data_IF_692507567998
#
_entry.id   IF_692507567998
#
_cell.length_a   1.000
_cell.length_b   1.000
_cell.length_c   1.000
_cell.angle_alpha   90.00
_cell.angle_beta   90.00
_cell.angle_gamma   90.00
#
_symmetry.space_group_name_H-M   'P 1'
#
loop_
_entity.id
_entity.type
_entity.pdbx_description
1 polymer ?
#
# COMPACT_ATOMS: atom_id res chain seq x y z
N UNK A 1 -6.44 10.14 -3.39
CA UNK A 1 -6.40 8.58 -3.78
C UNK A 1 -6.04 8.08 -5.21
N UNK A 2 -5.17 7.40 -5.09
CA UNK A 2 -4.69 6.89 -7.03
C UNK A 2 -3.94 5.50 -6.72
N UNK A 3 -4.83 4.65 -7.31
CA UNK A 3 -4.78 3.21 -7.26
C UNK A 3 -3.65 2.99 -8.55
N UNK A 4 -2.69 1.93 -8.85
CA UNK A 4 -1.84 2.02 -9.98
C UNK A 4 -2.65 0.00 -10.14
N UNK A 5 -2.68 -0.54 -11.12
CA UNK A 5 -3.26 -1.74 -11.36
C UNK A 5 -2.27 -2.89 -11.93
N UNK A 6 -2.35 -3.69 -12.02
CA UNK A 6 -1.68 -4.37 -12.86
C UNK A 6 -2.43 -5.21 -14.52
N UNK A 7 -3.22 -5.15 -14.27
CA UNK A 7 -4.75 -4.78 -15.03
C UNK A 7 -5.99 -4.44 -14.81
N UNK A 8 -7.07 -5.30 -15.40
CA UNK A 8 -8.27 -4.80 -14.53
C UNK A 8 -8.47 -4.69 -13.09
N UNK A 9 -9.03 -3.24 -12.43
CA UNK A 9 -8.97 -3.00 -11.28
C UNK A 9 -9.76 -4.12 -10.73
N UNK A 10 -10.01 -4.61 -9.15
CA UNK A 10 -10.73 -5.12 -8.60
C UNK A 10 -12.00 -4.49 -8.17
N UNK A 11 -12.88 -4.94 -8.17
CA UNK A 11 -14.24 -4.44 -7.62
C UNK A 11 -14.45 -4.12 -6.30
N UNK A 12 -13.75 -4.47 -5.35
CA UNK A 12 -13.72 -4.78 -3.95
C UNK A 12 -12.95 -3.67 -3.42
N UNK A 13 -11.37 -3.63 -4.01
CA UNK A 13 -10.69 -2.82 -3.63
C UNK A 13 -11.09 -1.42 -4.32
N UNK A 14 -11.84 -0.63 -5.84
CA UNK A 14 -12.12 0.26 -6.37
C UNK A 14 -13.47 0.41 -5.32
N UNK A 15 -14.69 -0.18 -5.27
CA UNK A 15 -15.48 0.12 -4.19
C UNK A 15 -15.13 0.62 -2.87
N UNK A 16 -14.14 0.19 -1.81
CA UNK A 16 -13.28 0.29 -1.01
C UNK A 16 -12.91 1.58 -1.39
N UNK A 17 -12.25 1.96 -1.92
CA UNK A 17 -11.33 3.14 -2.34
C UNK A 17 -12.63 4.53 -2.27
N UNK A 18 -13.75 4.18 -3.10
CA UNK A 18 -14.89 4.70 -3.60
C UNK A 18 -15.60 5.62 -2.29
N UNK A 19 -15.76 4.31 -1.47
CA UNK A 19 -16.20 4.75 -0.02
C UNK A 19 -15.11 5.84 0.83
N UNK A 20 -14.06 5.11 0.79
CA UNK A 20 -13.25 6.00 1.63
C UNK A 20 -13.18 7.66 1.14
N UNK A 21 -12.82 7.26 0.25
CA UNK A 21 -13.30 9.06 -0.61
C UNK A 21 -14.95 9.83 -0.30
N UNK A 22 -15.26 9.25 -0.46
CA UNK A 22 -17.09 9.94 -0.17
C UNK A 22 -16.53 9.80 1.08
N UNK A 23 -16.24 9.50 2.35
CA UNK A 23 -16.46 9.61 3.91
C UNK A 23 -15.10 10.87 3.85
N UNK A 24 -13.96 10.85 2.75
CA UNK A 24 -13.05 12.10 2.93
C UNK A 24 -13.41 13.48 2.46
N UNK A 25 -14.12 13.32 1.65
CA UNK A 25 -14.67 14.57 0.63
C UNK A 25 -13.18 14.29 -0.48
N UNK A 26 -12.40 13.16 -0.88
CA UNK A 26 -11.62 12.86 -1.97
C UNK A 26 -12.45 12.55 -2.74
N UNK A 27 -11.21 12.41 -4.15
CA UNK A 27 -11.55 11.49 -5.53
C UNK A 27 -10.64 10.64 -5.26
N UNK A 28 -11.29 9.46 -5.92
CA UNK A 28 -10.54 8.22 -6.28
C UNK A 28 -9.83 8.43 -8.27
N UNK A 29 -8.47 8.57 -8.19
CA UNK A 29 -7.89 8.12 -9.91
C UNK A 29 -7.44 6.76 -9.73
N UNK A 30 -8.36 5.98 -10.90
CA UNK A 30 -7.89 4.40 -11.13
C UNK A 30 -6.59 4.44 -12.72
N UNK A 31 -5.23 4.05 -12.56
CA UNK A 31 -4.69 3.67 -13.45
C UNK A 31 -4.35 2.04 -13.92
N UNK A 32 -4.63 1.98 -15.01
CA UNK A 32 -4.88 0.53 -15.77
C UNK A 32 -3.74 0.71 -17.31
N UNK A 33 -3.23 0.00 -17.09
CA UNK A 33 -2.45 -0.27 -18.75
C UNK A 33 -2.72 -0.43 -19.71
N UNK A 34 -3.80 -0.82 -20.03
CA UNK A 34 -4.81 -0.94 -21.50
C UNK A 34 -6.15 -0.33 -21.32
N UNK A 35 -6.94 0.19 -22.30
CA UNK A 35 -8.24 0.18 -22.41
C UNK A 35 -9.07 -0.94 -22.66
N UNK A 36 -8.55 -2.60 -22.52
CA UNK A 36 -9.32 -3.20 -22.03
C UNK A 36 -9.45 -3.50 -20.76
N UNK A 37 -8.49 -3.45 -20.28
CA UNK A 37 -8.39 -2.86 -18.74
C UNK A 37 -9.45 -2.29 -18.18
N UNK A 38 -9.27 -1.21 -18.66
CA UNK A 38 -10.35 -0.07 -18.40
C UNK A 38 -11.72 -0.53 -18.27
N UNK A 39 -12.44 -1.09 -19.60
CA UNK A 39 -13.16 -0.98 -19.55
C UNK A 39 -13.77 -2.89 -18.80
N UNK A 40 -12.79 -3.91 -18.29
CA UNK A 40 -13.25 -4.38 -17.39
C UNK A 40 -13.37 -3.79 -16.02
N UNK A 41 -12.87 -3.29 -15.97
CA UNK A 41 -12.66 -2.32 -14.45
C UNK A 41 -13.78 -1.86 -14.23
N UNK A 42 -14.35 -0.90 -15.60
CA UNK A 42 -15.69 -0.12 -15.29
C UNK A 42 -16.98 -1.30 -15.48
N UNK A 43 -16.43 -2.51 -16.10
CA UNK A 43 -17.60 -3.19 -15.94
C UNK A 43 -17.66 -4.08 -14.56
N UNK A 44 -16.88 -4.06 -13.66
CA UNK A 44 -16.63 -5.15 -12.21
C UNK A 44 -17.53 -4.23 -11.29
N UNK A 45 -16.89 -3.13 -11.47
CA UNK A 45 -17.21 -1.77 -10.36
C UNK A 45 -18.48 -1.19 -10.66
N UNK A 46 -19.06 -1.61 -11.38
CA UNK A 46 -21.05 -1.30 -11.74
C UNK A 46 -21.00 0.23 -12.52
N UNK A 47 -21.93 1.16 -12.94
CA UNK A 47 -22.18 1.95 -13.45
C UNK A 47 -21.83 3.25 -12.93
N UNK A 48 -22.48 2.89 -11.15
CA UNK A 48 -22.78 4.22 -10.26
C UNK A 48 -21.21 5.01 -9.96
N UNK A 49 -20.64 3.59 -9.24
CA UNK A 49 -19.22 3.54 -9.07
C UNK A 49 -18.15 4.17 -9.97
N UNK A 50 -18.56 3.75 -11.24
CA UNK A 50 -17.82 3.89 -12.60
C UNK A 50 -17.56 5.64 -12.54
N UNK A 51 -18.60 6.00 -11.93
CA UNK A 51 -18.93 7.80 -12.38
C UNK A 51 -18.00 8.49 -10.94
N UNK A 52 -17.65 8.01 -10.43
CA UNK A 52 -17.08 8.17 -9.08
C UNK A 52 -15.77 8.30 -9.09
N UNK A 53 -15.30 7.61 -10.09
CA UNK A 53 -13.39 7.55 -10.51
C UNK A 53 -13.20 7.49 -11.71
N UNK A 54 -11.94 8.30 -11.30
CA UNK A 54 -11.44 9.35 -12.92
C UNK A 54 -10.43 7.98 -13.29
N UNK A 55 -10.87 6.93 -14.48
CA UNK A 55 -9.82 6.26 -14.93
C UNK A 55 -8.82 6.91 -15.93
N UNK A 56 -7.52 6.32 -16.30
CA UNK A 56 -6.40 7.05 -16.58
C UNK A 56 -5.65 5.25 -17.53
N UNK A 57 -5.54 5.67 -18.87
CA UNK A 57 -4.42 4.51 -19.47
C UNK A 57 -3.73 4.90 -19.25
N UNK A 58 -2.26 3.69 -19.03
CA UNK A 58 -1.35 4.30 -19.58
C UNK A 58 -0.05 3.82 -18.14
N UNK A 59 1.18 4.42 -18.46
CA UNK A 59 1.90 3.79 -17.23
C UNK A 59 1.63 4.84 -16.03
N UNK A 60 2.01 4.04 -14.77
CA UNK A 60 1.32 4.16 -13.39
C UNK A 60 3.16 5.40 -13.46
N UNK A 61 4.26 5.36 -13.16
CA UNK A 61 4.83 6.40 -12.56
C UNK A 61 4.95 7.32 -13.37
N UNK A 62 4.44 7.37 -14.79
CA UNK A 62 4.66 8.72 -15.32
C UNK A 62 3.56 9.49 -14.87
N UNK A 63 2.20 8.97 -14.77
CA UNK A 63 1.29 9.67 -14.41
C UNK A 63 1.38 10.17 -12.80
N UNK A 64 2.01 9.06 -12.25
CA UNK A 64 2.33 9.49 -10.83
C UNK A 64 3.65 11.08 -10.35
N UNK A 65 4.26 10.82 -11.33
CA UNK A 65 5.14 11.81 -11.22
C UNK A 65 5.09 13.19 -11.50
N UNK A 66 4.44 13.61 -13.04
CA UNK A 66 3.92 14.28 -13.76
C UNK A 66 2.73 14.98 -13.58
N UNK A 67 1.06 14.22 -13.10
CA UNK A 67 0.26 14.36 -13.38
C UNK A 67 -0.53 14.59 -11.91
N UNK A 68 -0.28 13.16 -10.98
CA UNK A 68 -0.55 12.76 -9.55
C UNK A 68 0.53 12.75 -8.16
N UNK A 69 1.00 13.87 -9.14
CA UNK A 69 2.58 13.88 -7.73
C UNK A 69 1.99 14.73 -6.64
N UNK A 70 1.16 14.92 -6.71
CA UNK A 70 0.31 15.66 -5.54
C UNK A 70 -0.63 14.68 -4.68
N UNK A 71 -1.04 12.99 -5.34
CA UNK A 71 -1.50 12.02 -4.32
C UNK A 71 -0.79 11.94 -2.73
N UNK A 72 -2.25 11.99 -2.19
CA UNK A 72 -2.02 12.25 -0.57
C UNK A 72 -2.06 10.68 -0.29
N UNK A 73 -2.51 9.47 -1.06
CA UNK A 73 -2.57 8.17 -0.77
C UNK A 73 -2.49 7.60 -2.24
N UNK A 74 -1.42 6.46 -2.47
CA UNK A 74 -1.09 5.74 -3.22
C UNK A 74 -1.48 4.25 -3.03
N UNK A 75 -2.04 3.76 -3.63
CA UNK A 75 -2.36 2.22 -3.49
C UNK A 75 -1.98 1.51 -4.80
N UNK A 76 -0.56 0.43 -5.13
CA UNK A 76 0.08 -0.05 -5.97
C UNK A 76 -0.22 -1.33 -6.22
N UNK A 77 -0.56 -2.37 -6.85
CA UNK A 77 -0.72 -3.49 -7.40
C UNK A 77 0.79 -4.04 -7.09
N UNK A 78 1.52 -4.70 -6.34
CA UNK A 78 2.75 -5.51 -6.71
C UNK A 78 2.97 -6.25 -7.45
N UNK A 79 1.92 -6.79 -8.40
CA UNK A 79 2.25 -7.76 -9.68
C UNK A 79 2.65 -6.89 -10.66
N UNK A 80 1.95 -5.70 -10.49
CA UNK A 80 2.93 -4.91 -11.54
C UNK A 80 4.69 -5.04 -11.57
N UNK A 81 4.94 -5.22 -12.48
CA UNK A 81 6.52 -5.41 -13.01
C UNK A 81 7.54 -4.17 -12.90
N UNK A 82 7.02 -3.00 -13.01
CA UNK A 82 6.84 -1.76 -12.29
C UNK A 82 6.57 -1.29 -11.50
N UNK A 83 6.52 -2.13 -10.26
CA UNK A 83 6.41 -1.38 -8.80
C UNK A 83 7.39 -0.85 -8.25
N UNK A 84 8.46 -0.98 -8.40
CA UNK A 84 9.81 -0.36 -7.75
C UNK A 84 9.60 0.73 -8.58
N UNK A 85 9.52 1.45 -9.41
CA UNK A 85 9.62 2.46 -10.35
C UNK A 85 8.23 3.22 -9.72
N UNK A 86 7.40 3.17 -9.76
CA UNK A 86 6.20 3.39 -9.24
C UNK A 86 6.63 3.83 -7.80
N UNK A 87 7.09 3.04 -7.44
CA UNK A 87 7.45 3.30 -5.57
C UNK A 87 8.13 4.78 -5.55
N UNK A 88 8.84 4.56 -6.36
CA UNK A 88 10.66 5.67 -6.72
C UNK A 88 9.71 7.01 -7.26
N UNK A 89 8.82 6.89 -8.51
CA UNK A 89 8.34 7.90 -8.66
C UNK A 89 7.13 8.87 -7.60
N UNK A 90 6.71 7.78 -6.81
CA UNK A 90 5.76 8.97 -5.91
C UNK A 90 6.81 9.16 -4.34
N UNK A 91 7.95 8.63 -4.34
CA UNK A 91 9.15 8.76 -3.70
C UNK A 91 9.77 10.46 -3.98
N UNK A 92 9.97 10.46 -5.26
CA UNK A 92 10.61 11.71 -5.98
C UNK A 92 9.51 13.28 -5.88
N UNK A 93 8.09 12.62 -6.34
CA UNK A 93 7.12 13.55 -5.82
C UNK A 93 6.51 14.03 -4.65
N UNK A 94 6.41 12.76 -3.90
CA UNK A 94 6.07 13.03 -2.05
C UNK A 94 7.08 13.59 -1.91
N UNK A 95 8.53 13.82 -1.76
CA UNK A 95 9.56 14.91 -1.08
C UNK A 95 8.94 16.26 -1.35
N UNK A 96 8.41 16.73 -2.27
CA UNK A 96 7.17 17.71 -2.53
C UNK A 96 6.02 18.11 -1.37
N UNK A 97 5.85 17.22 -0.63
CA UNK A 97 4.04 16.77 0.05
C UNK A 97 4.81 16.19 1.33
N UNK A 98 4.59 16.73 2.04
CA UNK A 98 4.50 16.36 3.62
C UNK A 98 3.30 14.91 4.40
N UNK A 99 3.60 13.80 4.03
CA UNK A 99 2.94 12.82 5.05
C UNK A 99 2.08 11.59 3.35
N UNK A 100 2.59 11.69 2.15
CA UNK A 100 2.02 10.51 1.51
C UNK A 100 2.27 9.34 2.38
N UNK A 101 0.96 8.57 1.90
CA UNK A 101 0.84 7.09 2.37
C UNK A 101 1.38 6.01 0.86
N UNK A 102 1.89 5.63 0.92
CA UNK A 102 2.12 4.65 -0.06
C UNK A 102 1.76 2.89 0.70
N UNK A 103 0.91 2.04 -0.26
CA UNK A 103 0.66 1.02 0.04
C UNK A 103 0.30 0.04 -1.10
N UNK A 104 1.31 -0.99 -0.98
CA UNK A 104 1.20 -1.99 -2.04
C UNK A 104 0.54 -3.21 -1.38
N UNK A 105 -0.42 -3.55 -2.25
CA UNK A 105 -0.94 -5.21 -2.07
C UNK A 105 -0.50 -5.92 -3.34
N UNK A 106 -1.02 -7.30 -2.78
CA UNK A 106 -0.25 -8.25 -3.29
C UNK A 106 1.48 -8.43 -2.86
N UNK A 107 2.37 -7.85 -1.64
CA UNK A 107 3.16 -7.59 -1.84
C UNK A 107 4.52 -8.90 -1.41
N UNK A 108 3.52 -10.09 -1.57
CA UNK A 108 4.22 -11.11 -1.00
C UNK A 108 4.44 -11.95 -2.42
N UNK A 109 3.99 -10.99 -3.67
CA UNK A 109 4.79 -11.93 -5.18
C UNK A 109 5.51 -11.59 -4.95
N UNK A 110 6.66 -10.33 -4.25
CA UNK A 110 7.79 -9.83 -4.66
C UNK A 110 9.02 -10.18 -3.39
N UNK A 111 8.73 -10.99 -2.94
CA UNK A 111 9.78 -11.92 -2.54
C UNK A 111 11.16 -11.84 -3.32
N UNK A 112 12.22 -11.29 -2.53
CA UNK A 112 13.27 -10.69 -2.94
C UNK A 112 13.48 -9.03 -3.76
N UNK A 113 12.25 -8.49 -3.87
CA UNK A 113 12.67 -6.79 -4.40
C UNK A 113 12.99 -6.21 -3.39
N UNK A 114 13.49 -4.96 -4.34
CA UNK A 114 14.57 -4.20 -3.20
C UNK A 114 13.57 -3.12 -2.31
N UNK A 115 12.26 -3.52 -2.52
CA UNK A 115 11.10 -2.78 -1.58
C UNK A 115 11.09 -2.79 -0.21
N UNK A 116 12.06 -3.20 0.37
CA UNK A 116 12.18 -3.99 2.01
C UNK A 116 13.34 -3.06 2.67
N UNK A 117 14.45 -2.49 1.09
CA UNK A 117 16.08 -1.76 1.21
C UNK A 117 15.50 -0.07 1.28
N UNK A 118 14.56 0.14 0.62
CA UNK A 118 13.98 1.55 0.68
C UNK A 118 14.38 1.98 2.33
N UNK A 119 14.23 1.26 3.68
CA UNK A 119 14.86 1.53 4.84
C UNK A 119 16.10 2.87 4.72
N UNK A 120 16.63 3.03 3.51
CA UNK A 120 17.61 4.16 3.84
C UNK A 120 17.20 5.47 3.37
N UNK A 121 15.96 5.56 3.73
CA UNK A 121 15.49 7.09 3.59
C UNK A 121 14.81 7.24 5.11
N UNK A 122 14.82 6.61 5.79
CA UNK A 122 14.42 7.04 7.37
C UNK A 122 12.71 7.30 6.85
N UNK A 123 11.85 6.34 6.48
CA UNK A 123 10.93 6.09 5.98
C UNK A 123 10.48 4.78 6.77
N UNK A 124 9.25 4.71 8.05
CA UNK A 124 8.85 3.53 8.98
C UNK A 124 8.52 2.93 7.79
N UNK A 125 8.73 2.06 7.05
CA UNK A 125 8.46 0.59 6.59
C UNK A 125 7.58 -0.27 7.08
N UNK A 126 6.24 -0.70 6.83
CA UNK A 126 6.20 -2.01 7.25
C UNK A 126 5.42 -3.05 6.70
N UNK A 127 5.88 -4.31 6.43
CA UNK A 127 4.99 -5.71 6.05
C UNK A 127 4.24 -6.02 6.77
N UNK A 128 2.31 -6.34 6.41
CA UNK A 128 1.57 -6.71 7.03
C UNK A 128 1.21 -8.11 6.34
N UNK A 129 0.89 -9.23 6.88
CA UNK A 129 0.23 -10.47 6.25
C UNK A 129 -0.88 -10.24 6.18
N UNK A 130 -1.33 -8.90 5.70
CA UNK A 130 -3.04 -9.14 5.31
C UNK A 130 -3.02 -9.47 3.91
N UNK A 131 -4.37 -10.51 3.57
CA UNK A 131 -3.78 -10.96 2.44
C UNK A 131 -3.08 -11.92 1.68
N UNK A 132 -2.43 -10.97 0.16
CA UNK A 132 -1.26 -11.79 -0.19
C UNK A 132 0.20 -10.82 -0.22
N UNK A 133 -0.50 -10.24 1.41
CA UNK A 133 0.79 -8.94 1.66
C UNK A 133 0.38 -7.74 1.46
N UNK A 134 0.43 -6.84 2.73
CA UNK A 134 0.09 -5.73 2.58
C UNK A 134 1.57 -4.86 2.85
N UNK A 135 1.73 -3.84 2.15
CA UNK A 135 3.06 -3.16 2.65
C UNK A 135 2.24 -1.96 2.39
N UNK A 136 2.84 -0.85 3.55
CA UNK A 136 2.85 0.49 3.88
C UNK A 136 4.12 1.29 4.14
N UNK A 137 4.16 2.58 3.80
CA UNK A 137 5.23 3.40 4.12
C UNK A 137 4.77 4.70 3.61
N UNK A 138 5.37 5.38 4.55
CA UNK A 138 5.02 6.88 4.10
C UNK A 138 5.82 7.75 4.40
N UNK A 139 6.08 8.29 2.93
CA UNK A 139 7.16 9.77 2.49
C UNK A 139 6.57 10.96 2.98
N UNK A 140 7.65 11.73 3.58
CA UNK A 140 7.57 13.34 3.93
C UNK A 140 7.21 13.52 5.30
N UNK A 141 7.15 12.46 5.82
CA UNK A 141 7.06 12.56 7.94
C UNK A 141 8.88 12.60 8.20
N UNK A 142 9.37 14.39 7.93
CA UNK A 142 10.45 14.52 9.09
C UNK A 142 9.98 13.79 10.69
N UNK A 143 9.68 13.19 10.28
CA UNK A 143 10.09 12.74 12.52
C UNK A 143 11.73 12.49 12.77
N UNK A 144 12.08 13.77 13.20
CA UNK A 144 13.35 13.56 13.63
C UNK A 144 13.44 12.86 14.78
N UNK A 145 14.80 12.08 14.87
CA UNK A 145 15.12 11.16 16.03
C UNK A 145 14.71 10.34 16.95
N UNK A 146 13.99 9.73 16.65
CA UNK A 146 14.02 8.69 17.90
C UNK A 146 15.36 7.64 18.36
N UNK A 147 15.66 7.99 19.39
CA UNK A 147 17.42 7.50 19.75
C UNK A 147 17.18 6.38 19.60
N UNK A 148 18.33 5.32 19.35
CA UNK A 148 19.12 4.46 18.90
C UNK A 148 19.43 3.99 20.36
N UNK A 149 18.75 3.93 21.04
CA UNK A 149 18.72 3.49 22.49
C UNK A 149 18.67 2.24 22.42
N UNK A 150 19.39 1.77 23.00
CA UNK A 150 19.82 -0.15 22.71
C UNK A 150 18.94 -0.43 23.92
N UNK A 151 17.51 -0.66 23.95
CA UNK A 151 16.63 -2.00 24.61
C UNK A 151 16.81 -2.71 23.59
N UNK A 152 17.00 -4.04 24.33
CA UNK A 152 17.41 -5.35 23.31
C UNK A 152 15.65 -5.49 22.79
N UNK A 153 15.74 -5.66 21.39
CA UNK A 153 14.84 -5.31 20.49
C UNK A 153 14.20 -6.89 20.97
N UNK A 154 12.80 -6.75 21.41
CA UNK A 154 12.40 -7.65 21.92
C UNK A 154 11.48 -8.12 20.61
N UNK A 155 11.52 -9.39 20.51
CA UNK A 155 11.24 -9.81 19.13
C UNK A 155 9.65 -9.82 18.60
N UNK A 156 9.06 -9.47 18.25
CA UNK A 156 8.10 -9.23 17.74
C UNK A 156 7.79 -9.92 16.69
N UNK A 157 6.58 -10.63 16.49
CA UNK A 157 6.01 -10.89 15.22
C UNK A 157 4.20 -10.83 14.63
N UNK A 158 4.42 -10.62 13.56
CA UNK A 158 3.02 -10.88 13.03
C UNK A 158 2.34 -12.16 13.18
N UNK A 159 1.01 -12.17 13.62
CA UNK A 159 0.33 -13.43 13.90
C UNK A 159 -1.00 -12.93 12.99
N UNK A 160 -1.28 -14.22 12.20
CA UNK A 160 -2.68 -14.40 11.37
C UNK A 160 -3.27 -15.66 11.93
N UNK A 161 -4.83 -15.13 12.38
CA UNK A 161 -5.54 -16.32 12.48
C UNK A 161 -6.97 -15.81 11.63
N UNK A 162 -7.32 -16.54 11.02
CA UNK A 162 -8.80 -16.82 10.40
C UNK A 162 -9.60 -17.61 10.69
N UNK A 163 -10.80 -16.51 11.17
CA UNK A 163 -12.07 -17.48 12.12
C UNK A 163 -12.38 -18.61 11.01
N UNK A 164 -12.81 -19.74 11.50
CA UNK A 164 -13.16 -20.73 10.97
C UNK A 164 -14.88 -20.61 10.57
N UNK A 165 -15.54 -20.24 11.02
CA UNK A 165 -16.59 -19.59 10.54
C UNK A 165 -17.27 -18.31 9.97
N UNK A 166 -16.71 -17.49 10.14
CA UNK A 166 -16.72 -16.27 9.21
C UNK A 166 -15.85 -15.64 7.96
N UNK A 167 -14.86 -16.79 7.86
CA UNK A 167 -13.81 -16.37 7.02
C UNK A 167 -12.42 -15.23 7.45
N UNK A 168 -12.79 -14.61 8.35
CA UNK A 168 -12.39 -13.11 8.58
C UNK A 168 -10.75 -13.04 9.23
N UNK A 169 -10.12 -12.58 8.41
CA UNK A 169 -8.69 -12.32 8.96
C UNK A 169 -8.15 -11.56 10.00
N UNK A 170 -7.83 -12.11 11.37
CA UNK A 170 -7.39 -11.08 12.21
C UNK A 170 -6.23 -11.41 12.23
N UNK A 171 -5.23 -9.77 12.47
CA UNK A 171 -3.81 -9.90 12.66
C UNK A 171 -3.43 -8.79 13.55
N UNK A 172 -2.32 -9.65 14.02
CA UNK A 172 -1.86 -9.18 15.82
C UNK A 172 -0.37 -9.00 15.66
N UNK A 173 -0.01 -7.72 16.37
CA UNK A 173 1.70 -7.89 16.50
C UNK A 173 2.04 -8.19 18.07
N UNK A 174 2.63 -9.62 17.85
CA UNK A 174 2.94 -10.05 19.39
C UNK A 174 4.42 -9.75 19.78
N UNK A 175 4.98 -9.31 21.08
CA UNK A 175 6.01 -9.30 21.40
C UNK A 175 6.10 -10.83 22.34
N UNK A 176 7.21 -11.56 22.11
CA UNK A 176 7.86 -12.40 23.38
C UNK A 176 8.14 -11.64 24.12
N UNK A 177 7.72 -12.22 25.73
CA UNK A 177 8.74 -11.57 26.72
C UNK A 177 10.07 -12.66 26.27
N UNK A 178 11.06 -12.01 26.24
CA UNK A 178 12.46 -12.88 26.92
C UNK A 178 12.36 -13.78 27.86
N UNK A 179 12.34 -14.66 28.08
CA UNK A 179 12.06 -15.49 29.21
C UNK A 179 13.18 -15.16 30.33
N UNK A 180 12.97 -14.78 31.43
CA UNK A 180 13.69 -14.84 33.05
C UNK A 180 13.86 -16.42 32.65
N UNK A 181 15.13 -16.75 32.75
CA UNK A 181 15.66 -18.25 33.19
C UNK A 181 15.28 -18.04 34.96
N UNK A 182 14.05 -19.02 34.94
CA UNK A 182 13.87 -19.73 36.08
C UNK A 182 15.19 -20.67 37.19
N UNK A 183 16.02 -19.93 37.25
CA UNK A 183 17.06 -21.26 38.35
C UNK A 183 15.99 -21.56 39.56
N UNK A 184 16.01 -22.70 39.06
CA UNK A 184 15.75 -24.09 40.33
C UNK A 184 16.93 -24.14 40.72
#
# INVERSE_FOLDING_TARGET
MVVACAGAADSATLLALVEAANQTGGHVICIVPTHEDLNGSKYVVGRTASNEVEFMVGEAEILLLNQYAAADFVLIDCKLKNHEEILKAVQVGGRKQNGTLVVGYNAFVCKGSRWSSSSSCGSRTQLLPIGEGLFVTRFGSSTVHTPKHGINKIKSRWIVKVDKCTGEEHVFRVRFPQGKVIQA
#
